data_IF_357571549776
#
_entry.id   IF_357571549776
#
_cell.length_a   1.000
_cell.length_b   1.000
_cell.length_c   1.000
_cell.angle_alpha   90.00
_cell.angle_beta   90.00
_cell.angle_gamma   90.00
#
_symmetry.space_group_name_H-M   'P 1'
#
loop_
_entity.id
_entity.type
_entity.pdbx_description
1 polymer ?
#
# COMPACT_ATOMS: atom_id res chain seq x y z
N UNK A 1 6.00 -26.79 10.35
CA UNK A 1 4.96 -25.89 9.43
C UNK A 1 5.33 -26.01 7.61
N UNK A 2 4.29 -26.67 7.42
CA UNK A 2 4.53 -27.23 5.87
C UNK A 2 5.30 -26.35 5.16
N UNK A 3 5.68 -25.33 4.96
CA UNK A 3 6.22 -23.82 4.37
C UNK A 3 7.27 -23.73 4.38
N UNK A 4 8.36 -23.70 6.16
CA UNK A 4 9.34 -24.06 6.28
C UNK A 4 10.29 -25.03 5.31
N UNK A 5 9.56 -26.22 5.39
CA UNK A 5 10.47 -27.34 5.04
C UNK A 5 10.32 -27.34 3.08
N UNK A 6 9.26 -26.69 2.63
CA UNK A 6 9.56 -26.18 1.23
C UNK A 6 10.53 -24.93 1.13
N UNK A 7 10.70 -24.24 1.96
CA UNK A 7 11.44 -22.96 1.60
C UNK A 7 13.35 -23.23 1.72
N UNK A 8 13.34 -24.49 2.58
CA UNK A 8 14.38 -25.08 3.00
C UNK A 8 15.56 -26.22 1.26
N UNK A 9 14.16 -26.29 0.48
CA UNK A 9 14.45 -26.86 -0.44
C UNK A 9 14.42 -26.29 -1.91
N UNK A 10 13.62 -25.29 -1.72
CA UNK A 10 13.01 -24.63 -3.05
C UNK A 10 13.74 -23.35 -3.04
N UNK A 11 14.19 -22.47 -4.39
CA UNK A 11 13.95 -21.25 -4.72
C UNK A 11 12.77 -20.75 -4.74
N UNK A 12 12.43 -19.17 -3.77
CA UNK A 12 11.60 -18.07 -3.77
C UNK A 12 11.73 -17.06 -3.77
N UNK A 13 11.04 -15.98 -4.50
CA UNK A 13 10.84 -14.95 -3.91
C UNK A 13 10.42 -14.47 -2.65
N UNK A 14 10.69 -12.85 -1.99
CA UNK A 14 10.32 -12.53 -1.17
C UNK A 14 10.04 -10.51 -1.80
N UNK A 15 8.48 -10.75 -0.78
CA UNK A 15 8.12 -9.10 -0.94
C UNK A 15 8.06 -8.61 0.51
N UNK A 16 8.55 -7.36 0.72
CA UNK A 16 8.22 -6.50 2.10
C UNK A 16 7.51 -5.72 2.13
N UNK A 17 6.68 -5.93 2.93
CA UNK A 17 6.06 -4.01 3.23
C UNK A 17 6.13 -3.54 4.71
N UNK A 18 6.22 -2.78 5.09
CA UNK A 18 5.90 -2.45 6.75
C UNK A 18 4.71 -1.75 6.69
N UNK A 19 3.56 -1.71 7.49
CA UNK A 19 2.35 -1.00 7.87
C UNK A 19 2.67 -1.05 9.81
N UNK A 20 2.03 0.06 9.72
CA UNK A 20 1.33 0.93 11.29
C UNK A 20 0.24 0.10 11.44
N UNK A 21 -0.36 -0.59 12.72
CA UNK A 21 -1.45 -0.68 13.02
C UNK A 21 -1.98 0.08 13.82
N UNK A 22 -3.14 0.32 14.47
CA UNK A 22 -3.43 1.46 15.38
C UNK A 22 -2.90 2.17 16.27
N UNK A 23 -2.13 0.98 17.15
CA UNK A 23 -1.34 0.84 18.02
C UNK A 23 -0.13 1.47 18.20
N UNK A 24 -0.04 1.88 16.70
CA UNK A 24 1.81 2.39 16.70
C UNK A 24 2.59 1.48 16.72
N UNK A 25 1.85 0.11 16.44
CA UNK A 25 2.78 -1.31 16.08
C UNK A 25 3.15 -1.29 14.94
N UNK A 26 4.34 -1.12 15.00
CA UNK A 26 4.87 -1.36 13.77
C UNK A 26 4.79 -2.89 13.18
N UNK A 27 4.48 -3.02 12.08
CA UNK A 27 4.85 -4.71 11.31
C UNK A 27 5.49 -4.68 10.06
N UNK A 28 6.23 -5.71 9.91
CA UNK A 28 6.44 -6.26 8.63
C UNK A 28 5.48 -7.38 8.17
N UNK A 29 4.92 -7.20 7.23
CA UNK A 29 4.01 -7.91 5.76
C UNK A 29 5.53 -8.59 5.12
N UNK A 30 5.47 -9.96 5.14
CA UNK A 30 5.88 -10.89 4.42
C UNK A 30 5.37 -11.80 3.52
N UNK A 31 5.44 -11.39 1.97
CA UNK A 31 4.64 -12.45 1.41
C UNK A 31 6.30 -12.90 0.79
N UNK A 32 6.01 -14.29 0.48
CA UNK A 32 6.39 -15.75 -0.08
C UNK A 32 5.77 -15.82 -1.52
N UNK A 33 6.65 -16.37 -2.74
CA UNK A 33 6.17 -16.96 -3.64
C UNK A 33 6.97 -17.69 -4.15
N UNK A 34 6.58 -18.90 -4.68
CA UNK A 34 7.58 -19.90 -4.96
C UNK A 34 6.94 -21.12 -5.86
N UNK A 35 7.54 -21.78 -6.66
CA UNK A 35 6.81 -23.14 -7.61
C UNK A 35 6.57 -24.02 -6.39
N UNK A 36 5.19 -25.16 -6.72
CA UNK A 36 4.94 -26.06 -5.74
C UNK A 36 3.92 -26.60 -6.60
N UNK A 37 4.64 -27.92 -7.26
CA UNK A 37 3.75 -28.82 -8.23
C UNK A 37 3.53 -28.51 -9.67
N UNK A 38 4.58 -27.54 -9.93
CA UNK A 38 4.24 -27.11 -11.44
C UNK A 38 3.48 -25.05 -11.36
N UNK A 39 2.49 -25.28 -10.28
CA UNK A 39 2.08 -23.78 -9.86
C UNK A 39 2.89 -22.96 -9.38
N UNK A 40 2.84 -21.74 -8.92
CA UNK A 40 2.94 -20.66 -8.19
C UNK A 40 1.91 -20.97 -6.72
N UNK A 41 2.95 -21.15 -6.11
CA UNK A 41 2.29 -20.85 -4.24
C UNK A 41 2.69 -19.69 -3.67
N UNK A 42 2.12 -18.94 -3.28
CA UNK A 42 1.95 -17.58 -2.11
C UNK A 42 1.42 -17.64 -0.61
N UNK A 43 2.40 -17.05 0.17
CA UNK A 43 2.02 -16.95 1.51
C UNK A 43 2.37 -16.20 2.09
N UNK A 44 1.61 -15.33 3.02
CA UNK A 44 1.82 -14.60 3.63
C UNK A 44 1.99 -14.72 5.29
N UNK A 45 3.26 -13.76 5.87
CA UNK A 45 3.54 -13.90 7.04
C UNK A 45 2.84 -12.66 7.61
N UNK A 46 2.94 -12.49 8.95
CA UNK A 46 3.26 -10.92 9.56
C UNK A 46 3.80 -10.51 11.04
N UNK A 47 4.85 -10.40 11.05
CA UNK A 47 6.31 -10.19 12.32
C UNK A 47 6.00 -8.94 12.56
N UNK A 48 5.88 -8.35 14.17
CA UNK A 48 5.70 -7.46 14.72
C UNK A 48 7.76 -7.05 14.69
N UNK A 49 7.63 -5.52 14.74
CA UNK A 49 8.98 -4.91 15.00
C UNK A 49 8.88 -4.20 16.27
N UNK A 50 9.36 -5.05 17.28
CA UNK A 50 9.16 -4.89 18.64
C UNK A 50 10.08 -3.19 18.97
N UNK A 51 11.15 -3.05 18.37
CA UNK A 51 11.50 -2.22 18.50
C UNK A 51 12.00 -0.62 17.68
N UNK A 52 12.90 -0.52 16.57
CA UNK A 52 12.90 -0.09 15.59
C UNK A 52 12.33 -0.30 13.66
N UNK A 53 12.14 0.67 13.61
CA UNK A 53 11.79 0.45 11.61
C UNK A 53 12.87 0.89 10.90
N UNK A 54 14.20 0.37 11.26
CA UNK A 54 15.03 0.26 10.58
C UNK A 54 15.57 -0.43 9.54
N UNK A 55 16.51 -0.73 8.54
CA UNK A 55 16.70 -1.86 7.85
C UNK A 55 17.64 -2.66 7.84
N UNK A 56 18.36 -2.11 8.83
CA UNK A 56 19.04 -3.26 10.28
C UNK A 56 17.70 -4.49 10.49
N UNK A 57 16.78 -3.46 11.15
CA UNK A 57 15.91 -4.40 12.22
C UNK A 57 15.09 -5.57 11.27
N UNK A 58 14.58 -5.03 10.27
CA UNK A 58 13.76 -5.53 9.24
C UNK A 58 14.92 -6.85 8.36
N UNK A 59 16.20 -6.57 8.22
CA UNK A 59 17.16 -7.50 7.41
C UNK A 59 17.08 -8.71 8.62
N UNK A 60 17.56 -7.83 9.87
CA UNK A 60 17.66 -8.46 11.00
C UNK A 60 16.35 -9.79 11.80
N UNK A 61 15.05 -9.18 11.19
CA UNK A 61 14.09 -10.09 11.68
C UNK A 61 13.83 -11.02 10.38
N UNK A 62 13.87 -10.81 9.16
CA UNK A 62 14.27 -11.76 8.41
C UNK A 62 15.37 -13.00 8.28
N UNK A 63 16.73 -12.40 8.69
CA UNK A 63 17.77 -13.38 9.38
C UNK A 63 17.68 -13.97 9.85
N UNK A 64 17.14 -13.78 10.85
CA UNK A 64 16.93 -14.32 12.11
C UNK A 64 15.91 -15.18 11.89
N UNK A 65 14.62 -15.38 11.12
CA UNK A 65 13.89 -16.00 10.71
C UNK A 65 14.34 -17.35 10.22
N UNK A 66 14.85 -16.86 8.93
CA UNK A 66 15.73 -17.86 8.43
C UNK A 66 16.87 -18.76 8.63
N UNK A 67 17.69 -18.15 9.87
CA UNK A 67 18.70 -19.26 10.39
C UNK A 67 17.93 -19.49 11.56
N UNK A 68 17.42 -19.44 12.82
CA UNK A 68 16.46 -20.65 13.24
C UNK A 68 15.62 -21.49 12.78
N UNK A 69 15.17 -21.12 11.26
CA UNK A 69 14.40 -22.64 10.68
C UNK A 69 15.56 -23.17 9.60
N UNK A 70 16.86 -22.63 9.32
CA UNK A 70 17.64 -23.23 8.52
C UNK A 70 17.29 -23.50 7.29
N UNK A 71 16.52 -21.92 6.94
CA UNK A 71 16.35 -21.76 5.66
C UNK A 71 17.63 -20.60 4.89
N UNK A 72 18.60 -21.58 3.79
CA UNK A 72 19.65 -21.12 3.11
C UNK A 72 19.12 -19.23 2.39
N UNK A 73 19.80 -18.65 2.77
CA UNK A 73 19.72 -17.64 1.97
C UNK A 73 19.89 -17.17 0.71
N UNK A 74 21.08 -18.19 0.22
CA UNK A 74 21.25 -18.48 -1.39
C UNK A 74 19.52 -18.96 -1.73
N UNK A 75 18.56 -19.21 -0.85
CA UNK A 75 17.19 -19.59 -1.58
C UNK A 75 16.40 -18.27 -2.12
N UNK A 76 16.72 -16.96 -1.71
CA UNK A 76 15.80 -16.10 -1.90
C UNK A 76 16.47 -15.36 -3.28
N UNK A 77 15.64 -15.97 -4.26
CA UNK A 77 16.55 -15.34 -5.59
C UNK A 77 16.00 -13.93 -5.86
N UNK A 78 14.85 -13.44 -5.55
CA UNK A 78 14.17 -12.19 -5.47
C UNK A 78 13.54 -11.18 -4.25
N UNK A 79 13.99 -10.28 -4.09
CA UNK A 79 13.43 -9.47 -2.79
C UNK A 79 12.79 -8.38 -3.54
N UNK A 80 11.53 -7.96 -3.38
CA UNK A 80 10.77 -6.85 -3.82
C UNK A 80 10.82 -6.05 -2.41
N UNK A 81 10.11 -4.69 -2.42
CA UNK A 81 9.90 -4.01 -1.19
C UNK A 81 9.63 -2.41 -1.83
N UNK A 82 8.99 -1.68 -0.85
CA UNK A 82 8.49 -0.71 -1.26
C UNK A 82 9.50 0.67 -1.85
N UNK A 83 9.34 1.95 -2.47
CA UNK A 83 10.44 2.33 -2.64
C UNK A 83 11.45 3.67 -1.75
N UNK A 84 10.97 2.73 -0.56
CA UNK A 84 11.09 4.06 0.73
C UNK A 84 12.96 3.74 0.89
N UNK A 85 13.24 5.42 1.89
CA UNK A 85 14.56 5.15 1.62
C UNK A 85 15.17 4.05 2.54
N UNK A 86 14.43 3.77 3.89
CA UNK A 86 14.63 2.26 4.65
C UNK A 86 15.03 1.05 3.86
N UNK A 87 14.44 0.83 2.87
CA UNK A 87 14.04 -0.13 2.07
C UNK A 87 15.25 -0.02 1.11
N UNK A 88 15.17 1.51 0.06
CA UNK A 88 16.34 1.12 -1.01
C UNK A 88 17.59 2.19 -1.00
N UNK A 89 17.82 2.68 0.32
CA UNK A 89 18.97 3.98 0.76
C UNK A 89 19.93 3.00 0.21
N UNK A 90 20.93 3.68 -0.67
CA UNK A 90 22.14 3.40 -1.22
C UNK A 90 23.62 2.58 0.34
N UNK A 91 23.57 3.29 1.31
CA UNK A 91 24.39 2.88 2.02
C UNK A 91 23.95 1.78 2.76
N UNK A 92 22.50 2.70 3.49
CA UNK A 92 21.89 1.83 4.59
C UNK A 92 20.97 0.99 3.98
N UNK A 93 20.68 0.93 2.95
CA UNK A 93 18.72 -0.31 2.85
C UNK A 93 18.98 -1.45 3.21
N UNK A 94 17.87 -1.91 3.31
CA UNK A 94 17.52 -3.51 3.92
C UNK A 94 17.81 -4.08 2.57
N UNK A 95 17.33 -3.79 1.32
CA UNK A 95 17.73 -4.56 -0.20
C UNK A 95 19.19 -4.58 -0.82
N UNK A 96 20.25 -3.93 0.17
CA UNK A 96 21.35 -3.63 -0.11
C UNK A 96 22.14 -4.58 0.85
N UNK A 97 21.73 -5.01 1.88
CA UNK A 97 21.67 -5.89 3.05
C UNK A 97 21.41 -7.49 2.81
N UNK A 98 20.41 -7.71 1.91
CA UNK A 98 19.83 -8.29 1.53
C UNK A 98 21.14 -9.34 0.09
N UNK A 99 21.18 -7.79 -0.83
CA UNK A 99 21.94 -8.27 -2.01
C UNK A 99 23.98 -8.31 -1.09
N UNK A 100 23.77 -7.94 0.15
CA UNK A 100 25.45 -8.88 0.41
C UNK A 100 25.45 -10.14 1.03
N UNK A 101 24.49 -10.12 1.61
CA UNK A 101 23.86 -11.98 1.94
C UNK A 101 24.04 -13.08 0.88
N UNK A 102 23.28 -12.39 0.11
CA UNK A 102 22.85 -13.16 -1.49
C UNK A 102 23.56 -12.28 -2.99
N UNK A 103 24.79 -12.39 -3.20
CA UNK A 103 24.92 -11.31 -4.43
C UNK A 103 24.45 -11.83 -6.01
N UNK A 104 23.68 -13.24 -6.17
CA UNK A 104 22.75 -13.28 -6.83
C UNK A 104 21.16 -13.03 -6.86
N UNK A 105 20.78 -11.97 -5.99
CA UNK A 105 19.03 -11.66 -5.38
C UNK A 105 19.00 -10.87 -6.23
N UNK A 106 17.83 -10.89 -6.85
CA UNK A 106 17.48 -10.27 -7.86
C UNK A 106 16.46 -9.18 -6.55
N UNK A 107 16.71 -7.44 -6.58
CA UNK A 107 16.30 -6.66 -6.35
C UNK A 107 15.67 -6.11 -7.24
N UNK A 108 13.66 -5.76 -6.67
CA UNK A 108 12.71 -5.36 -7.81
C UNK A 108 12.40 -4.12 -6.96
N UNK A 109 12.15 -3.11 -7.33
CA UNK A 109 11.74 -1.61 -6.86
C UNK A 109 10.30 -2.24 -7.29
N UNK A 110 9.31 -2.13 -6.00
CA UNK A 110 7.80 -2.27 -6.15
C UNK A 110 7.15 -1.95 -7.39
N UNK A 111 6.83 -2.41 -8.28
CA UNK A 111 5.99 -1.92 -9.41
C UNK A 111 4.66 -1.02 -9.28
N UNK A 112 3.43 -1.27 -8.36
CA UNK A 112 2.78 -1.09 -7.90
C UNK A 112 3.14 0.59 -7.22
N UNK A 113 3.99 0.63 -6.37
CA UNK A 113 4.69 1.81 -5.73
C UNK A 113 5.23 2.64 -7.05
N UNK A 114 6.05 2.43 -8.10
CA UNK A 114 6.38 3.04 -9.18
C UNK A 114 5.55 3.52 -10.05
N UNK A 115 4.58 2.70 -10.30
CA UNK A 115 3.46 3.10 -11.00
C UNK A 115 2.72 4.62 -10.31
N UNK A 116 2.41 4.39 -8.48
CA UNK A 116 1.89 5.18 -8.20
C UNK A 116 2.64 6.48 -8.40
N UNK A 117 4.10 6.76 -8.45
CA UNK A 117 4.98 7.69 -8.63
C UNK A 117 4.53 8.42 -9.58
N UNK A 118 4.88 7.42 -10.84
CA UNK A 118 4.47 8.38 -12.23
C UNK A 118 3.10 8.57 -12.21
N UNK A 119 2.03 8.38 -11.85
CA UNK A 119 0.76 8.89 -11.85
C UNK A 119 0.70 9.87 -11.35
N UNK A 120 1.52 10.16 -9.88
CA UNK A 120 1.92 11.75 -9.55
C UNK A 120 2.08 12.27 -10.41
N UNK A 121 3.28 12.01 -11.17
CA UNK A 121 3.69 12.82 -12.08
C UNK A 121 3.31 13.43 -13.30
N UNK A 122 2.75 12.47 -13.76
CA UNK A 122 2.88 12.30 -15.57
C UNK A 122 1.86 13.28 -16.31
N UNK A 123 0.53 13.92 -15.70
CA UNK A 123 0.12 15.07 -15.96
C UNK A 123 -0.20 16.41 -14.65
N UNK A 124 0.61 17.34 -14.69
CA UNK A 124 0.33 18.30 -13.68
C UNK A 124 -0.94 18.96 -13.80
N UNK A 125 -1.61 18.73 -15.08
CA UNK A 125 -3.20 19.50 -15.21
C UNK A 125 -4.07 18.48 -14.25
N UNK A 126 -4.12 17.26 -15.12
CA UNK A 126 -4.85 16.08 -14.29
C UNK A 126 -4.40 16.21 -12.55
N UNK A 127 -3.34 16.18 -11.88
CA UNK A 127 -3.16 16.76 -10.99
C UNK A 127 -3.80 18.15 -9.68
N UNK A 128 -3.71 18.53 -10.63
CA UNK A 128 -4.59 20.08 -10.35
C UNK A 128 -6.24 19.78 -10.33
N UNK A 129 -6.71 18.94 -11.10
CA UNK A 129 -7.93 18.86 -11.04
C UNK A 129 -8.34 17.68 -9.81
N UNK A 130 -7.66 16.77 -9.78
CA UNK A 130 -7.91 15.34 -8.88
C UNK A 130 -7.85 16.07 -7.69
N UNK A 131 -6.52 16.90 -6.81
CA UNK A 131 -6.18 17.98 -5.57
C UNK A 131 -7.69 18.65 -5.32
N UNK A 132 -8.43 19.46 -6.77
CA UNK A 132 -9.57 19.73 -6.37
C UNK A 132 -10.88 18.89 -5.71
N UNK A 133 -11.00 17.97 -6.81
CA UNK A 133 -11.88 17.04 -6.35
C UNK A 133 -11.55 16.77 -4.91
N UNK A 134 -10.44 16.30 -4.76
CA UNK A 134 -10.23 16.22 -2.99
C UNK A 134 -10.78 16.99 -1.46
N UNK A 135 -10.18 18.49 -2.43
CA UNK A 135 -10.68 19.89 -1.34
C UNK A 135 -12.02 20.03 -1.52
N UNK A 136 -12.84 19.21 -2.66
CA UNK A 136 -14.31 19.45 -2.56
C UNK A 136 -14.79 18.39 -1.73
N UNK A 137 -14.63 17.03 -1.82
CA UNK A 137 -14.88 15.91 -0.84
C UNK A 137 -14.26 16.40 0.92
N UNK A 138 -13.49 16.63 0.81
CA UNK A 138 -12.60 17.44 2.39
C UNK A 138 -13.92 18.49 2.45
N UNK A 139 -14.12 19.04 1.88
CA UNK A 139 -14.82 20.38 2.73
C UNK A 139 -16.22 20.05 2.63
N UNK A 140 -16.65 18.98 1.90
CA UNK A 140 -18.40 18.14 2.27
C UNK A 140 -17.79 17.19 3.69
N UNK A 141 -17.04 17.08 4.20
CA UNK A 141 -16.56 15.99 5.20
C UNK A 141 -15.96 16.10 6.32
N UNK A 142 -15.72 17.98 6.18
CA UNK A 142 -15.01 18.47 7.22
C UNK A 142 -15.67 18.24 8.77
N UNK A 143 -16.54 18.17 8.86
CA UNK A 143 -17.49 17.84 10.12
C UNK A 143 -19.17 16.96 10.25
N UNK A 144 -19.63 16.31 10.93
CA UNK A 144 -20.58 15.81 11.09
C UNK A 144 -21.63 16.50 10.77
N UNK A 145 -21.66 17.70 10.60
CA UNK A 145 -22.71 18.50 10.55
C UNK A 145 -22.99 18.28 8.98
N UNK A 146 -22.34 18.64 8.01
CA UNK A 146 -22.00 19.00 6.90
C UNK A 146 -22.18 17.65 6.30
N UNK A 147 -21.64 16.79 6.38
CA UNK A 147 -21.69 14.98 5.66
C UNK A 147 -23.23 14.62 5.86
N UNK A 148 -23.49 14.90 7.64
CA UNK A 148 -25.25 14.94 7.63
C UNK A 148 -26.27 16.06 6.47
N UNK A 149 -25.85 17.06 6.22
CA UNK A 149 -26.73 18.03 5.46
C UNK A 149 -26.15 17.50 3.86
N UNK A 150 -25.06 17.10 3.58
CA UNK A 150 -25.23 16.85 2.17
C UNK A 150 -25.86 15.48 2.12
N UNK A 151 -26.07 14.67 2.38
CA UNK A 151 -26.70 13.14 3.16
C UNK A 151 -28.24 13.38 2.32
N UNK A 152 -28.75 14.32 3.26
CA UNK A 152 -30.00 15.11 2.94
C UNK A 152 -30.06 15.60 1.99
N UNK A 153 -29.43 16.62 1.14
CA UNK A 153 -29.69 16.92 0.27
C UNK A 153 -29.47 16.07 -0.90
N UNK A 154 -28.25 15.26 -0.74
CA UNK A 154 -28.61 14.34 -1.69
C UNK A 154 -30.18 13.36 -1.88
N UNK A 155 -30.79 12.76 -1.00
CA UNK A 155 -32.23 12.16 -0.60
C UNK A 155 -32.82 13.05 -1.27
N UNK A 156 -32.80 14.47 -0.89
CA UNK A 156 -33.40 15.41 -1.62
C UNK A 156 -33.92 15.16 -3.65
N UNK A 157 -32.81 15.15 -4.14
CA UNK A 157 -32.46 15.89 -5.95
C UNK A 157 -32.69 13.76 -6.01
N UNK A 158 -32.26 12.59 -5.62
CA UNK A 158 -32.82 11.41 -5.92
C UNK A 158 -33.12 10.54 -5.75
N UNK A 159 -34.00 10.48 -6.46
CA UNK A 159 -35.67 9.49 -5.71
C UNK A 159 -35.66 7.89 -5.79
N UNK A 160 -34.49 7.35 -6.45
CA UNK A 160 -33.33 6.16 -5.96
C UNK A 160 -33.29 5.81 -4.70
N UNK A 161 -32.93 6.49 -4.17
CA UNK A 161 -32.16 6.64 -2.53
C UNK A 161 -31.29 5.54 -2.49
N UNK A 162 -30.62 5.18 -3.54
CA UNK A 162 -29.24 4.71 -3.64
C UNK A 162 -28.22 5.84 -3.39
N UNK A 163 -27.54 5.44 -1.94
CA UNK A 163 -26.90 6.31 -1.15
C UNK A 163 -25.38 6.17 -1.85
N UNK A 164 -24.95 7.28 -2.37
CA UNK A 164 -23.52 7.32 -3.00
C UNK A 164 -22.44 7.04 -2.04
N UNK A 165 -21.94 6.74 -0.86
CA UNK A 165 -20.62 7.37 -0.23
C UNK A 165 -19.57 8.18 -0.48
N UNK A 166 -19.32 8.97 0.16
CA UNK A 166 -18.83 10.18 -0.41
C UNK A 166 -16.92 9.26 0.14
N UNK A 167 -15.92 9.13 -0.77
CA UNK A 167 -15.09 8.64 -0.36
C UNK A 167 -13.61 9.17 0.04
N UNK A 168 -13.06 9.38 0.64
CA UNK A 168 -12.08 9.85 1.42
C UNK A 168 -10.62 9.20 0.42
N UNK A 169 -10.02 10.38 -0.21
CA UNK A 169 -8.86 9.80 -0.54
C UNK A 169 -8.04 10.50 0.44
N UNK A 170 -7.00 9.58 0.80
CA UNK A 170 -5.83 9.58 1.26
C UNK A 170 -4.03 9.20 0.25
N UNK A 171 -3.05 10.05 0.41
CA UNK A 171 -2.18 9.36 -0.26
C UNK A 171 -1.17 8.36 0.25
N UNK A 172 -1.81 8.01 0.84
CA UNK A 172 -0.89 6.66 2.21
C UNK A 172 -1.73 4.78 1.65
N UNK A 173 -2.88 5.37 1.39
CA UNK A 173 -4.05 4.56 1.07
C UNK A 173 -4.17 3.90 -1.01
N UNK A 174 -3.47 3.31 -1.63
CA UNK A 174 -2.96 3.21 -2.84
C UNK A 174 -4.19 2.76 -3.60
N UNK A 175 -5.55 2.49 -2.81
CA UNK A 175 -6.94 2.30 -3.22
C UNK A 175 -7.48 3.56 -4.29
N UNK A 176 -6.54 3.79 -5.45
CA UNK A 176 -7.57 4.51 -6.66
C UNK A 176 -7.78 5.54 -6.34
N UNK A 177 -7.48 6.86 -6.54
CA UNK A 177 -7.06 7.65 -7.24
C UNK A 177 -8.77 7.53 -8.65
N UNK A 178 -8.72 6.41 -9.14
CA UNK A 178 -9.70 6.38 -10.36
C UNK A 178 -11.11 5.73 -9.43
N UNK A 179 -11.17 5.43 -8.77
CA UNK A 179 -12.00 4.91 -7.68
C UNK A 179 -13.26 6.30 -7.05
N UNK A 180 -11.94 6.73 -6.49
CA UNK A 180 -12.32 8.46 -5.90
C UNK A 180 -12.83 9.00 -7.16
N UNK A 181 -11.96 9.15 -8.21
CA UNK A 181 -12.68 9.78 -9.59
C UNK A 181 -13.78 9.42 -9.88
N UNK A 182 -14.05 8.47 -9.96
CA UNK A 182 -15.44 7.58 -10.79
C UNK A 182 -16.67 8.13 -9.59
N UNK A 183 -16.77 7.61 -8.30
CA UNK A 183 -17.36 7.92 -7.40
C UNK A 183 -17.73 9.54 -7.41
N UNK A 184 -16.52 10.55 -7.68
CA UNK A 184 -16.62 11.78 -7.52
C UNK A 184 -17.54 12.42 -8.99
N UNK A 185 -17.23 11.54 -9.78
CA UNK A 185 -18.65 11.82 -11.11
C UNK A 185 -19.66 12.03 -11.24
N UNK A 186 -20.01 10.58 -10.61
CA UNK A 186 -21.42 10.41 -10.42
C UNK A 186 -21.54 11.19 -9.10
N UNK A 187 -20.90 11.99 -8.01
CA UNK A 187 -21.37 13.25 -7.19
C UNK A 187 -21.67 14.42 -8.00
N UNK A 188 -21.21 14.82 -9.52
CA UNK A 188 -20.56 16.22 -9.51
C UNK A 188 -21.81 16.72 -9.74
N UNK A 189 -22.51 16.73 -10.26
CA UNK A 189 -23.75 17.92 -10.17
C UNK A 189 -24.34 18.07 -8.73
N UNK A 190 -24.39 17.16 -8.08
CA UNK A 190 -24.95 17.30 -6.77
C UNK A 190 -24.05 18.05 -5.76
N UNK A 191 -22.68 17.87 -5.87
CA UNK A 191 -21.97 18.54 -5.24
C UNK A 191 -21.61 19.76 -5.85
N UNK A 192 -22.01 20.00 -6.73
CA UNK A 192 -21.64 21.84 -7.54
C UNK A 192 -23.24 22.64 -7.32
N UNK A 193 -23.95 21.81 -6.98
CA UNK A 193 -25.47 22.59 -6.42
C UNK A 193 -25.36 22.64 -5.01
N UNK A 194 -24.55 21.65 -4.45
CA UNK A 194 -24.71 21.66 -2.92
C UNK A 194 -23.97 23.49 -2.66
N UNK A 195 -22.94 23.23 -3.35
CA UNK A 195 -21.76 24.51 -3.07
C UNK A 195 -22.31 25.55 -3.32
N UNK A 196 -22.98 25.57 -4.43
CA UNK A 196 -23.73 27.37 -4.89
C UNK A 196 -24.99 27.42 -4.21
N UNK A 197 -25.19 26.59 -3.31
CA UNK A 197 -26.29 27.07 -2.55
C UNK A 197 -25.54 27.53 -1.30
N UNK A 198 -25.43 28.42 -1.12
CA UNK A 198 -24.82 29.62 0.07
C UNK A 198 -25.32 29.06 1.55
N UNK A 199 -24.79 28.63 1.97
CA UNK A 199 -24.71 28.70 3.54
C UNK A 199 -24.48 30.22 3.95
#
# INVERSE_FOLDING_TARGET
MQVVEKLKTRKFSVQLNESTLRDSEAVLIIYLRYVYKGNFAEEMFCKSLESTTTSKDIFNKLKTFSDSNNIPMKNITSCASDGIPIMMGKENGYLKLMKEENSNMLLVHCVIHRENLVAKYISPVVNVIFNLAIKCINATKANAKRECFFKSFWEEQNEDHIHVRLILHTDVRWQSKGIFLNRFMVLFDTLSDFFKRKT
#
